data_IF_229955674187
#
_entry.id   IF_229955674187
#
_cell.length_a   1.000
_cell.length_b   1.000
_cell.length_c   1.000
_cell.angle_alpha   90.00
_cell.angle_beta   90.00
_cell.angle_gamma   90.00
#
_symmetry.space_group_name_H-M   'P 1'
#
loop_
_entity.id
_entity.type
_entity.pdbx_description
1 polymer ?
#
# COMPACT_ATOMS: atom_id res chain seq x y z
N UNK A 1 -12.15 -5.75 13.87
CA UNK A 1 -11.99 -4.50 13.12
C UNK A 1 -12.99 -3.43 13.19
N UNK A 2 -14.46 -3.61 14.10
CA UNK A 2 -15.06 -2.47 14.10
C UNK A 2 -14.58 -2.42 15.57
N UNK A 3 -14.37 -2.56 16.36
CA UNK A 3 -13.84 -1.92 17.92
C UNK A 3 -12.56 -1.03 17.59
N UNK A 4 -12.33 -1.22 16.90
CA UNK A 4 -10.92 -0.01 16.61
C UNK A 4 -11.28 0.86 15.98
N UNK A 5 -10.38 2.04 16.26
CA UNK A 5 -10.34 3.07 15.54
C UNK A 5 -9.62 3.20 14.03
N UNK A 6 -10.34 3.40 12.80
CA UNK A 6 -10.12 2.97 11.64
C UNK A 6 -9.49 4.16 11.03
N UNK A 7 -8.37 4.28 10.38
CA UNK A 7 -7.64 5.41 9.67
C UNK A 7 -7.74 5.07 7.82
N UNK A 8 -8.15 6.39 7.33
CA UNK A 8 -9.24 5.79 5.49
C UNK A 8 -8.24 7.02 4.93
N UNK A 9 -7.88 6.31 3.68
CA UNK A 9 -7.55 6.90 2.67
C UNK A 9 -8.37 7.70 1.73
N UNK A 10 -9.34 8.79 1.20
CA UNK A 10 -10.43 8.97 0.55
C UNK A 10 -10.14 8.52 -1.08
N UNK A 11 -8.89 8.95 -1.19
CA UNK A 11 -8.54 8.38 -2.75
C UNK A 11 -8.58 6.71 -3.31
N UNK A 12 -9.13 6.45 -2.34
CA UNK A 12 -9.08 4.81 -2.73
C UNK A 12 -9.89 4.43 -3.44
N UNK A 13 -10.58 3.65 -4.88
CA UNK A 13 -10.82 3.27 -5.19
C UNK A 13 -12.22 2.42 -5.12
N UNK A 14 -12.08 1.99 -3.88
CA UNK A 14 -12.80 0.89 -3.57
C UNK A 14 -13.67 1.75 -2.34
N UNK A 15 -13.55 2.85 -1.67
CA UNK A 15 -13.62 3.85 -0.85
C UNK A 15 -13.20 2.69 0.64
N UNK A 16 -14.32 2.51 1.61
CA UNK A 16 -13.64 2.04 2.69
C UNK A 16 -14.06 0.31 2.64
N UNK A 17 -13.08 0.05 1.99
CA UNK A 17 -13.40 -1.86 1.75
C UNK A 17 -12.16 -2.08 1.71
N UNK A 18 -11.82 -2.54 2.81
CA UNK A 18 -10.31 -3.29 3.02
C UNK A 18 -10.35 -4.55 2.02
N UNK A 19 -8.95 -5.13 0.92
CA UNK A 19 -9.53 -6.54 0.72
C UNK A 19 -8.41 -6.97 1.49
N UNK A 20 -8.41 -8.16 2.07
CA UNK A 20 -7.87 -9.13 2.47
C UNK A 20 -7.92 -10.77 2.40
N UNK A 21 -7.20 -11.81 2.73
CA UNK A 21 -6.86 -12.75 2.14
C UNK A 21 -7.44 -13.83 3.26
N UNK A 22 -8.32 -14.39 3.17
CA UNK A 22 -8.41 -15.66 4.54
C UNK A 22 -7.26 -16.45 4.65
N UNK A 23 -7.33 -17.31 5.74
CA UNK A 23 -6.13 -18.21 5.89
C UNK A 23 -6.65 -19.46 4.58
N UNK A 24 -7.99 -19.56 4.55
CA UNK A 24 -8.63 -20.11 3.31
C UNK A 24 -7.61 -19.89 2.04
N UNK A 25 -7.65 -18.82 1.96
CA UNK A 25 -7.03 -18.59 0.64
C UNK A 25 -7.99 -17.45 -0.36
N UNK A 26 -9.41 -17.48 0.25
CA UNK A 26 -10.59 -16.44 0.15
C UNK A 26 -10.26 -15.27 0.07
N UNK A 27 -10.49 -14.30 -1.64
CA UNK A 27 -10.74 -12.89 -0.99
C UNK A 27 -11.68 -12.29 -0.36
N UNK A 28 -11.16 -11.56 0.84
CA UNK A 28 -12.56 -11.10 1.39
C UNK A 28 -12.29 -9.42 1.56
N UNK A 29 -13.72 -8.92 1.43
CA UNK A 29 -13.82 -7.17 1.34
C UNK A 29 -14.44 -6.86 2.87
N UNK A 30 -13.71 -6.37 3.63
CA UNK A 30 -14.25 -5.98 4.66
C UNK A 30 -14.42 -4.49 4.91
N UNK A 31 -16.02 -4.10 4.41
CA UNK A 31 -16.54 -2.55 5.13
C UNK A 31 -16.35 -1.89 6.03
N UNK A 32 -15.55 -0.93 6.54
CA UNK A 32 -15.09 -0.57 7.57
C UNK A 32 -15.58 1.16 7.78
N UNK A 33 -15.91 1.43 8.98
CA UNK A 33 -15.85 2.42 8.92
C UNK A 33 -15.08 3.29 9.43
N UNK A 34 -14.75 4.22 8.58
CA UNK A 34 -13.26 5.46 9.40
C UNK A 34 -13.78 6.15 9.98
N UNK A 35 -12.92 6.21 11.78
CA UNK A 35 -12.79 7.23 12.24
C UNK A 35 -12.59 8.51 11.65
N UNK A 36 -11.14 8.46 11.07
CA UNK A 36 -10.56 9.54 10.19
C UNK A 36 -10.27 9.14 9.32
N UNK A 37 -10.43 10.13 8.10
CA UNK A 37 -10.69 10.00 6.85
C UNK A 37 -9.77 10.96 6.09
N UNK A 38 -8.43 10.91 5.69
CA UNK A 38 -6.99 11.90 5.17
C UNK A 38 -7.18 11.54 3.14
N UNK A 39 -6.62 12.32 3.10
CA UNK A 39 -6.57 12.05 1.28
C UNK A 39 -5.27 12.30 1.12
N UNK A 40 -4.42 12.06 2.06
CA UNK A 40 -2.94 12.16 1.94
C UNK A 40 -2.40 10.70 2.92
N UNK A 41 -1.44 9.79 2.32
CA UNK A 41 -0.59 8.47 2.58
C UNK A 41 0.10 9.19 3.82
N UNK A 42 0.98 9.72 3.74
CA UNK A 42 1.95 10.26 4.83
C UNK A 42 1.38 11.03 5.78
N UNK A 43 0.08 11.71 6.18
CA UNK A 43 -0.75 11.86 7.15
C UNK A 43 -1.17 10.87 7.87
N UNK A 44 -1.52 9.55 7.12
CA UNK A 44 -2.18 8.57 7.62
C UNK A 44 -1.38 7.88 8.25
N UNK A 45 -0.24 8.09 8.00
CA UNK A 45 1.02 7.23 8.42
C UNK A 45 1.04 8.02 9.91
N UNK A 46 1.38 9.12 9.89
CA UNK A 46 1.77 10.03 11.02
C UNK A 46 0.47 10.01 11.76
N UNK A 47 -0.50 9.75 11.66
CA UNK A 47 -1.61 9.31 12.13
C UNK A 47 -1.52 8.04 13.67
N UNK A 48 -1.04 7.21 12.54
CA UNK A 48 -0.97 5.42 13.33
C UNK A 48 0.00 5.74 13.79
N UNK A 49 0.89 6.34 13.60
CA UNK A 49 2.59 6.46 14.28
C UNK A 49 2.57 7.08 15.46
N UNK A 50 1.25 8.47 15.34
CA UNK A 50 0.78 8.40 16.91
C UNK A 50 0.33 7.78 17.60
N UNK A 51 -0.19 7.04 17.35
CA UNK A 51 -1.26 6.00 18.20
C UNK A 51 -2.59 6.22 18.11
N UNK A 52 -3.00 6.70 17.00
CA UNK A 52 -4.70 7.45 16.32
C UNK A 52 -4.90 6.35 16.18
N UNK A 53 -4.56 4.70 15.31
CA UNK A 53 -5.70 3.59 15.31
C UNK A 53 -4.77 2.72 14.20
N UNK A 54 -5.36 2.10 13.08
CA UNK A 54 -5.15 1.25 12.69
C UNK A 54 -5.50 2.05 10.67
N UNK A 55 -4.57 1.91 10.11
CA UNK A 55 -4.43 1.90 8.76
C UNK A 55 -4.07 0.87 7.74
N UNK A 56 -4.89 1.15 6.58
CA UNK A 56 -4.00 0.01 5.51
C UNK A 56 -3.93 0.82 4.56
N UNK A 57 -2.36 1.00 4.71
CA UNK A 57 -1.07 1.52 3.98
C UNK A 57 -0.05 0.89 2.38
N UNK A 58 0.28 0.73 1.92
CA UNK A 58 0.65 0.16 0.47
C UNK A 58 2.16 0.48 1.55
N UNK A 59 3.25 -0.85 1.55
CA UNK A 59 4.53 -1.04 1.70
C UNK A 59 5.49 -0.01 1.74
N UNK A 60 5.62 0.71 0.73
CA UNK A 60 6.59 1.96 0.42
C UNK A 60 6.60 3.35 1.29
N UNK A 61 5.21 3.02 2.03
CA UNK A 61 4.88 4.24 2.88
C UNK A 61 5.21 4.13 4.31
N UNK A 62 5.34 2.75 4.92
CA UNK A 62 5.46 2.69 6.23
C UNK A 62 6.21 1.93 6.31
N UNK A 63 7.15 1.22 5.56
CA UNK A 63 8.36 0.07 5.67
C UNK A 63 9.72 0.75 6.40
N UNK A 64 9.75 2.30 6.45
CA UNK A 64 10.63 2.61 7.54
C UNK A 64 10.46 2.79 8.54
N UNK A 65 8.84 3.34 8.81
CA UNK A 65 8.17 3.30 10.45
C UNK A 65 8.38 1.90 11.00
N UNK A 66 8.02 0.80 10.50
CA UNK A 66 7.83 -0.67 11.10
C UNK A 66 9.47 -0.93 11.16
N UNK A 67 10.60 -0.68 10.45
CA UNK A 67 11.89 -0.82 10.77
C UNK A 67 12.66 0.04 11.88
N UNK A 68 11.61 1.05 11.98
CA UNK A 68 12.16 1.65 13.76
C UNK A 68 11.35 1.32 14.57
N UNK A 69 10.36 0.59 14.44
CA UNK A 69 9.39 0.38 15.77
C UNK A 69 8.56 1.30 16.08
N UNK A 70 8.32 2.37 15.00
CA UNK A 70 7.18 3.35 15.52
C UNK A 70 5.66 2.90 15.18
N UNK A 71 5.77 1.82 14.00
CA UNK A 71 4.11 0.75 13.70
C UNK A 71 4.81 -0.58 13.65
N UNK A 72 3.45 -1.12 14.31
CA UNK A 72 3.39 -2.86 13.92
C UNK A 72 2.43 -3.41 12.88
N UNK A 73 2.11 -4.50 12.62
CA UNK A 73 1.11 -5.62 11.99
C UNK A 73 -0.24 -5.68 13.23
N UNK A 74 -0.82 -4.63 13.27
CA UNK A 74 -2.41 -4.92 13.33
C UNK A 74 -2.75 -6.32 13.82
N UNK A 75 -2.45 -7.30 12.73
CA UNK A 75 -3.18 -8.73 12.39
C UNK A 75 -1.56 -9.26 12.03
N UNK A 76 -0.94 -9.77 12.51
CA UNK A 76 0.38 -10.24 11.85
C UNK A 76 -0.27 -11.63 11.32
N UNK A 77 0.57 -11.61 10.01
CA UNK A 77 0.19 -12.64 9.04
C UNK A 77 -0.74 -12.90 8.03
N UNK A 78 -1.60 -11.30 8.58
CA UNK A 78 -2.64 -11.24 7.70
C UNK A 78 -2.11 -11.58 6.34
N UNK A 79 -2.66 -12.13 5.21
CA UNK A 79 -2.26 -11.77 3.70
C UNK A 79 -3.30 -10.79 3.07
N UNK A 80 -2.26 -9.45 2.50
CA UNK A 80 -3.12 -8.46 2.02
C UNK A 80 -2.80 -8.19 0.38
N UNK A 81 -4.28 -7.60 -0.51
CA UNK A 81 -3.50 -7.94 -1.69
C UNK A 81 -2.53 -6.86 -1.95
N UNK A 82 -1.57 -7.57 -3.14
CA UNK A 82 -0.60 -6.84 -3.66
C UNK A 82 -0.81 -5.84 -4.16
N UNK A 83 -0.24 -4.75 -4.46
CA UNK A 83 -0.19 -3.67 -5.19
C UNK A 83 0.84 -3.58 -6.23
N UNK A 84 0.20 -3.70 -7.72
CA UNK A 84 1.59 -3.96 -8.89
C UNK A 84 1.74 -2.38 -9.02
N UNK A 85 3.24 -2.31 -9.82
CA UNK A 85 3.57 -0.82 -10.03
C UNK A 85 4.28 -0.98 -11.58
N UNK A 86 3.74 -0.15 -12.19
CA UNK A 86 3.51 -0.32 -13.84
C UNK A 86 3.49 1.07 -14.20
N UNK A 87 4.68 0.71 -15.46
CA UNK A 87 4.90 1.96 -15.90
C UNK A 87 4.21 2.37 -17.60
N UNK A 88 3.72 3.17 -17.30
CA UNK A 88 2.34 3.57 -18.47
C UNK A 88 2.71 4.03 -19.91
N UNK A 89 2.91 4.01 -21.07
CA UNK A 89 3.48 4.52 -22.04
C UNK A 89 2.85 4.74 -23.46
N UNK A 90 2.28 5.73 -24.29
CA UNK A 90 1.45 5.95 -25.26
C UNK A 90 1.83 4.49 -26.72
N UNK A 91 1.35 3.58 -27.15
CA UNK A 91 1.50 2.92 -27.94
C UNK A 91 2.02 3.25 -29.23
N UNK A 92 2.95 2.83 -29.63
CA UNK A 92 3.46 3.12 -31.01
C UNK A 92 4.85 1.95 -31.21
N UNK A 93 5.13 1.95 -32.74
CA UNK A 93 6.09 0.83 -33.27
C UNK A 93 7.68 1.46 -32.74
N UNK A 94 8.10 2.37 -32.06
CA UNK A 94 9.16 3.11 -31.54
C UNK A 94 8.94 3.66 -30.51
N UNK A 95 9.30 2.63 -29.25
CA UNK A 95 9.61 3.58 -27.85
C UNK A 95 10.99 4.37 -27.90
N UNK A 96 10.62 5.58 -27.50
CA UNK A 96 11.47 6.40 -27.85
C UNK A 96 12.98 5.79 -26.70
N UNK A 97 14.40 5.87 -26.76
CA UNK A 97 15.14 5.34 -26.43
C UNK A 97 15.50 5.75 -25.32
N UNK A 98 15.17 7.02 -24.87
CA UNK A 98 15.03 7.56 -23.32
C UNK A 98 13.91 7.47 -22.49
N UNK A 99 12.92 6.87 -23.17
CA UNK A 99 11.90 5.78 -22.52
C UNK A 99 12.09 4.68 -21.79
N UNK A 100 13.26 3.89 -23.25
CA UNK A 100 13.27 2.29 -22.86
C UNK A 100 14.37 2.68 -21.90
N UNK A 101 15.77 3.39 -21.57
CA UNK A 101 16.38 3.99 -21.02
C UNK A 101 16.00 3.76 -19.60
N UNK A 102 14.92 4.53 -19.18
CA UNK A 102 14.19 4.92 -17.75
C UNK A 102 13.70 3.93 -16.89
N UNK A 103 12.13 3.63 -18.20
CA UNK A 103 12.04 1.52 -18.22
C UNK A 103 12.88 1.11 -17.33
N UNK A 104 14.05 0.36 -18.05
CA UNK A 104 14.92 -0.79 -18.11
C UNK A 104 15.81 -0.26 -16.63
N UNK A 105 15.94 1.15 -16.01
CA UNK A 105 16.24 1.67 -14.94
C UNK A 105 15.80 0.98 -13.78
N UNK A 106 14.30 1.63 -13.63
CA UNK A 106 13.26 1.44 -13.05
C UNK A 106 13.23 -0.28 -12.26
N UNK A 107 13.25 -1.13 -13.72
CA UNK A 107 13.07 -2.39 -13.81
C UNK A 107 13.67 -3.41 -12.78
N UNK A 108 15.70 -2.59 -13.09
CA UNK A 108 16.58 -3.07 -12.37
C UNK A 108 16.64 -2.39 -11.15
N UNK A 109 16.17 -1.66 -11.06
CA UNK A 109 16.04 -1.11 -9.29
C UNK A 109 15.00 -1.79 -8.77
N UNK A 110 13.95 -2.34 -9.07
CA UNK A 110 12.44 -3.07 -8.32
C UNK A 110 12.53 -4.18 -8.89
N UNK A 111 13.30 -5.15 -9.28
CA UNK A 111 13.11 -6.28 -10.05
C UNK A 111 14.10 -7.11 -8.71
N UNK A 112 14.82 -6.63 -8.28
CA UNK A 112 16.40 -7.06 -7.83
C UNK A 112 15.96 -6.87 -6.35
N UNK A 113 15.27 -6.10 -5.42
CA UNK A 113 14.63 -5.56 -4.37
C UNK A 113 13.48 -6.67 -3.63
N UNK A 114 13.18 -7.19 -4.39
CA UNK A 114 11.58 -8.18 -3.81
C UNK A 114 10.45 -6.57 -3.42
N UNK A 115 9.30 -7.06 -3.35
CA UNK A 115 8.44 -6.32 -3.33
C UNK A 115 8.67 -5.74 -1.93
N UNK A 116 8.63 -5.85 -1.17
CA UNK A 116 8.73 -5.29 0.25
C UNK A 116 10.40 -4.58 0.83
N UNK A 117 11.34 -4.67 -0.24
CA UNK A 117 12.36 -4.20 -0.19
C UNK A 117 12.69 -2.96 -0.26
N UNK A 118 11.66 -1.73 0.23
CA UNK A 118 12.07 -0.40 0.07
C UNK A 118 13.08 0.56 0.48
#
# INVERSE_FOLDING_TARGET
>A
LNDHKLLHYSNQANGNVWKVIAPSGERRQVRTAGWLTVNDGQSLLNAAVSGLGIAYLPSFLYADAMKQGLIEEAIPGLPVETLGIYAVYPPGRFTQPKVRAFIDFLARRYIDKGPDNW
#
